data_IF_494952226502
#
_entry.id   IF_494952226502
#
_cell.length_a   1.000
_cell.length_b   1.000
_cell.length_c   1.000
_cell.angle_alpha   90.00
_cell.angle_beta   90.00
_cell.angle_gamma   90.00
#
_symmetry.space_group_name_H-M   'P 1'
#
loop_
_entity.id
_entity.type
_entity.pdbx_description
1 polymer ?
#
# COMPACT_ATOMS: atom_id res chain seq x y z
N UNK A 1 8.49 -14.62 8.31
CA UNK A 1 7.14 -14.81 9.11
C UNK A 1 6.01 -13.68 7.86
N UNK A 2 5.55 -13.81 7.45
CA UNK A 2 4.62 -13.33 6.49
C UNK A 2 3.70 -14.39 5.89
N UNK A 3 3.15 -14.89 6.18
CA UNK A 3 2.09 -15.70 5.64
C UNK A 3 1.20 -15.37 4.29
N UNK A 4 2.23 -14.59 3.15
CA UNK A 4 1.64 -14.61 2.28
C UNK A 4 2.58 -14.92 0.62
N UNK A 5 3.27 -15.84 0.89
CA UNK A 5 4.09 -16.13 -0.03
C UNK A 5 2.98 -16.82 -0.80
N UNK A 6 1.98 -17.15 -0.75
CA UNK A 6 1.20 -17.46 -1.76
C UNK A 6 0.42 -16.43 -2.95
N UNK A 7 0.39 -15.51 -1.82
CA UNK A 7 -0.69 -14.24 -2.58
C UNK A 7 0.67 -13.16 -3.25
N UNK A 8 1.99 -13.26 -3.63
CA UNK A 8 2.31 -12.73 -4.45
C UNK A 8 1.46 -12.21 -5.78
N UNK A 9 0.42 -12.90 -6.30
CA UNK A 9 0.19 -12.77 -7.52
C UNK A 9 -1.30 -11.65 -7.08
N UNK A 10 -1.77 -11.96 -6.36
CA UNK A 10 -2.72 -10.74 -6.13
C UNK A 10 -2.54 -9.69 -5.29
N UNK A 11 -1.03 -9.17 -5.67
CA UNK A 11 -0.22 -7.68 -5.05
C UNK A 11 -1.03 -6.51 -6.17
N UNK A 12 -1.21 -6.74 -7.84
CA UNK A 12 -1.05 -6.23 -8.51
C UNK A 12 -3.33 -5.40 -8.88
N UNK A 13 -3.69 -6.72 -8.07
CA UNK A 13 -5.21 -6.19 -7.57
C UNK A 13 -5.83 -5.58 -6.25
N UNK A 14 -4.93 -5.64 -5.63
CA UNK A 14 -4.69 -5.42 -3.38
C UNK A 14 -3.57 -3.78 -3.87
N UNK A 15 -3.20 -3.71 -4.25
CA UNK A 15 -2.58 -2.41 -4.19
C UNK A 15 -1.88 -1.50 -5.56
N UNK A 16 -2.57 -0.63 -6.14
CA UNK A 16 -2.39 0.30 -7.28
C UNK A 16 -0.48 0.10 -7.24
N UNK A 17 0.42 -0.20 -6.39
CA UNK A 17 1.97 -0.05 -6.50
C UNK A 17 2.22 -1.48 -7.16
N UNK A 18 1.35 -2.47 -7.22
CA UNK A 18 0.94 -4.18 -7.74
C UNK A 18 2.37 -4.59 -6.55
N UNK A 19 2.57 -4.28 -5.82
CA UNK A 19 3.67 -5.40 -4.32
C UNK A 19 3.56 -4.94 -2.88
N UNK A 20 3.88 -6.02 -2.69
CA UNK A 20 3.73 -5.89 -1.16
C UNK A 20 4.60 -4.74 -0.55
N UNK A 21 4.42 -4.16 0.40
CA UNK A 21 5.67 -2.84 1.22
C UNK A 21 6.13 -3.13 1.83
N UNK A 22 7.76 -3.01 1.68
CA UNK A 22 8.82 -3.83 2.54
C UNK A 22 9.01 -2.12 3.48
N UNK A 23 9.44 -2.56 5.12
CA UNK A 23 10.05 -2.00 5.77
C UNK A 23 10.89 -0.98 5.53
N UNK A 24 11.57 -0.70 4.06
CA UNK A 24 12.28 0.34 3.29
C UNK A 24 11.56 1.31 2.82
N UNK A 25 10.05 1.12 2.61
CA UNK A 25 9.70 2.13 1.81
C UNK A 25 8.97 3.07 3.16
N UNK A 26 8.61 3.02 4.60
CA UNK A 26 8.54 3.42 5.48
C UNK A 26 9.59 4.43 5.75
N UNK A 27 10.93 3.09 5.82
CA UNK A 27 12.11 3.96 6.43
C UNK A 27 12.52 4.99 5.19
N UNK A 28 12.42 5.26 4.01
CA UNK A 28 13.03 6.64 2.76
C UNK A 28 11.50 7.85 3.60
N UNK A 29 10.14 7.49 3.55
CA UNK A 29 9.41 8.69 3.93
C UNK A 29 9.96 9.21 5.24
N UNK A 30 10.32 8.11 6.36
CA UNK A 30 10.89 9.01 7.37
C UNK A 30 12.19 9.39 7.34
N UNK A 31 12.53 8.99 6.34
CA UNK A 31 14.60 9.86 5.90
C UNK A 31 13.51 11.27 5.25
N UNK A 32 13.03 11.37 4.35
CA UNK A 32 12.87 12.31 3.58
C UNK A 32 11.67 13.26 4.92
N UNK A 33 11.02 13.05 5.59
CA UNK A 33 10.68 13.78 6.85
C UNK A 33 11.52 14.43 7.86
N UNK A 34 12.86 13.43 8.09
CA UNK A 34 13.62 13.78 8.99
C UNK A 34 14.92 14.95 8.31
N UNK A 35 14.58 15.04 6.75
CA UNK A 35 15.88 15.90 6.33
C UNK A 35 15.11 17.60 6.05
N UNK A 36 16.04 18.41 5.50
CA UNK A 36 15.64 19.72 5.08
C UNK A 36 14.50 19.61 4.34
N UNK A 37 14.39 18.82 3.48
CA UNK A 37 13.55 18.78 2.30
C UNK A 37 12.33 18.96 2.76
N UNK A 38 11.97 18.43 3.56
CA UNK A 38 10.46 18.63 3.99
C UNK A 38 10.25 19.68 5.35
N UNK A 39 10.93 20.74 5.42
CA UNK A 39 11.07 22.03 6.01
C UNK A 39 9.28 22.96 6.42
N UNK A 40 9.00 22.17 5.31
CA UNK A 40 7.59 23.34 5.24
C UNK A 40 6.37 22.37 5.24
N UNK A 41 6.42 20.54 5.39
CA UNK A 41 5.82 20.02 5.41
C UNK A 41 5.50 19.73 7.07
N UNK A 42 4.34 20.43 7.72
CA UNK A 42 3.94 20.36 8.77
C UNK A 42 2.31 20.03 8.79
N UNK A 43 2.36 19.62 9.98
CA UNK A 43 0.49 18.98 10.44
C UNK A 43 0.31 17.94 9.26
N UNK A 44 0.76 17.10 8.58
CA UNK A 44 0.10 16.26 7.87
C UNK A 44 0.30 14.51 7.92
N UNK A 45 -0.31 13.92 7.58
CA UNK A 45 0.01 12.61 7.27
C UNK A 45 -0.09 12.15 5.94
N UNK A 46 1.04 11.54 5.79
CA UNK A 46 2.06 11.08 4.59
C UNK A 46 1.45 9.54 4.22
N UNK A 47 0.53 8.63 3.93
CA UNK A 47 0.51 7.85 3.95
C UNK A 47 1.14 6.81 2.84
N UNK A 48 2.24 5.64 3.39
CA UNK A 48 3.27 4.74 2.63
C UNK A 48 2.41 3.56 2.72
N UNK A 49 1.58 3.39 1.89
CA UNK A 49 0.55 2.04 1.80
C UNK A 49 0.23 1.41 0.09
N UNK A 50 1.42 2.00 -0.98
CA UNK A 50 1.37 1.45 -2.24
C UNK A 50 0.10 2.23 -2.96
N UNK A 51 -0.55 3.13 -2.56
CA UNK A 51 -2.02 3.46 -3.14
C UNK A 51 -3.84 2.53 -2.29
N UNK A 52 -3.27 2.24 -0.96
CA UNK A 52 -4.36 1.26 -1.05
C UNK A 52 -5.65 2.51 -0.03
N UNK A 53 -5.13 3.43 0.24
CA UNK A 53 -6.13 4.60 0.98
C UNK A 53 -6.56 5.41 -0.34
N UNK A 54 -5.94 5.58 -1.07
CA UNK A 54 -6.91 6.18 -2.54
C UNK A 54 -7.38 5.34 -3.12
N UNK A 55 -7.27 4.24 -3.71
CA UNK A 55 -8.62 3.12 -3.79
C UNK A 55 -9.59 3.17 -2.90
N UNK A 56 -9.73 4.20 -2.08
CA UNK A 56 -11.15 3.88 -0.97
C UNK A 56 -11.55 2.22 -0.78
N UNK A 57 -10.58 1.55 -0.13
CA UNK A 57 -10.42 0.35 0.47
C UNK A 57 -11.54 -0.55 -0.41
N UNK A 58 -11.88 -0.42 -1.96
CA UNK A 58 -12.40 -0.84 -3.16
C UNK A 58 -10.90 -1.68 -4.16
N UNK A 59 -11.23 -3.20 -3.73
CA UNK A 59 -9.73 -3.99 -4.60
C UNK A 59 -10.81 -4.61 -5.97
N UNK A 60 -9.99 -4.50 -6.80
CA UNK A 60 -10.22 -5.34 -7.96
C UNK A 60 -10.11 -6.86 -7.57
N UNK A 61 -11.12 -7.78 -7.67
CA UNK A 61 -11.02 -9.34 -7.00
C UNK A 61 -10.76 -9.94 -8.80
N UNK A 62 -9.78 -10.55 -9.10
CA UNK A 62 -9.80 -11.34 -10.76
C UNK A 62 -11.23 -12.13 -10.64
N UNK A 63 -10.99 -12.99 -9.72
CA UNK A 63 -12.09 -14.19 -9.04
C UNK A 63 -13.09 -13.42 -9.31
N UNK A 64 -13.58 -12.67 -8.50
CA UNK A 64 -15.21 -12.05 -8.39
C UNK A 64 -15.59 -11.06 -9.96
N UNK A 65 -14.25 -10.63 -10.48
CA UNK A 65 -14.53 -9.77 -11.87
C UNK A 65 -15.16 -8.67 -11.38
N UNK A 66 -15.30 -7.96 -10.11
CA UNK A 66 -15.58 -7.17 -9.99
C UNK A 66 -15.20 -6.18 -8.70
N UNK A 67 -14.98 -4.89 -8.37
CA UNK A 67 -14.13 -4.63 -7.35
C UNK A 67 -14.93 -4.75 -5.59
N UNK A 68 -14.02 -5.26 -5.00
CA UNK A 68 -14.95 -5.66 -3.67
C UNK A 68 -14.03 -5.05 -2.56
N UNK A 69 -14.76 -4.47 -1.74
CA UNK A 69 -14.12 -3.96 0.03
C UNK A 69 -13.35 -5.01 1.16
N UNK A 70 -13.57 -6.29 0.72
CA UNK A 70 -12.91 -6.91 1.17
C UNK A 70 -12.41 -7.66 0.21
N UNK A 71 -10.68 -7.93 0.08
CA UNK A 71 -10.31 -9.15 -0.73
C UNK A 71 -11.30 -10.73 0.24
N UNK A 72 -11.35 -11.48 -0.26
CA UNK A 72 -11.61 -12.26 0.31
C UNK A 72 -11.23 -13.52 -0.81
N UNK A 73 -10.11 -14.04 0.06
CA UNK A 73 -9.68 -15.45 -0.08
C UNK A 73 -8.53 -15.03 0.57
N UNK A 74 -7.78 -15.20 1.44
CA UNK A 74 -6.85 -16.21 2.22
C UNK A 74 -7.63 -17.64 2.26
#
# INVERSE_FOLDING_TARGET
MTGYEDAEHLWPSWAPVGRLGWPEDQARVALFLASDLSSYVTGHNIPVDGGSKAGGGWFYSPTARRFVNRPKTL
#
